data_IF_016184467395
#
_entry.id   IF_016184467395
#
_cell.length_a   1.000
_cell.length_b   1.000
_cell.length_c   1.000
_cell.angle_alpha   90.00
_cell.angle_beta   90.00
_cell.angle_gamma   90.00
#
_symmetry.space_group_name_H-M   'P 1'
#
loop_
_entity.id
_entity.type
_entity.pdbx_description
1 polymer ?
#
# COMPACT_ATOMS: atom_id res chain seq x y z
N UNK A 1 -7.41 -44.03 -1.57
CA UNK A 1 -7.07 -43.03 -0.28
C UNK A 1 -6.57 -42.12 -0.70
N UNK A 2 -4.91 -41.80 -0.89
CA UNK A 2 -4.55 -40.52 -0.90
C UNK A 2 -4.98 -39.00 -1.50
N UNK A 3 -6.21 -39.53 -2.98
CA UNK A 3 -6.39 -38.27 -3.41
C UNK A 3 -7.42 -37.50 -2.68
N UNK A 4 -8.48 -38.20 -1.98
CA UNK A 4 -9.28 -37.40 -1.00
C UNK A 4 -8.98 -36.97 -0.14
N UNK A 5 -7.97 -37.26 0.67
CA UNK A 5 -6.85 -36.83 1.72
C UNK A 5 -5.91 -35.57 1.21
N UNK A 6 -5.52 -35.55 0.29
CA UNK A 6 -4.85 -34.72 -0.06
C UNK A 6 -5.98 -33.24 -0.93
N UNK A 7 -7.37 -33.38 -1.33
CA UNK A 7 -7.84 -32.74 -2.05
C UNK A 7 -8.88 -31.86 -0.79
N UNK A 8 -9.16 -32.60 0.58
CA UNK A 8 -9.90 -32.61 1.58
C UNK A 8 -8.62 -31.11 2.24
N UNK A 9 -7.20 -31.63 2.20
CA UNK A 9 -6.08 -31.31 2.83
C UNK A 9 -6.34 -29.64 2.52
N UNK A 10 -6.37 -29.09 0.65
CA UNK A 10 -6.20 -27.54 -0.01
C UNK A 10 -7.78 -27.22 0.66
N UNK A 11 -8.74 -28.33 0.99
CA UNK A 11 -9.76 -27.50 0.73
C UNK A 11 -9.69 -27.10 2.18
N UNK A 12 -9.69 -27.82 3.39
CA UNK A 12 -9.13 -26.90 4.67
C UNK A 12 -8.50 -25.90 4.81
N UNK A 13 -6.87 -25.80 3.88
CA UNK A 13 -6.35 -24.95 3.72
C UNK A 13 -6.89 -23.30 3.27
N UNK A 14 -8.41 -23.67 2.23
CA UNK A 14 -8.19 -22.67 1.63
C UNK A 14 -9.08 -21.86 2.41
N UNK A 15 -10.28 -22.83 3.36
CA UNK A 15 -11.61 -22.22 4.11
C UNK A 15 -10.85 -21.88 5.54
N UNK A 16 -9.67 -22.06 5.85
CA UNK A 16 -8.62 -21.25 6.81
C UNK A 16 -8.12 -20.16 6.43
N UNK A 17 -6.95 -20.13 5.38
CA UNK A 17 -6.76 -18.83 4.76
C UNK A 17 -8.32 -18.27 4.25
N UNK A 18 -9.42 -18.68 4.09
CA UNK A 18 -10.45 -17.45 3.74
C UNK A 18 -10.76 -17.06 5.15
N UNK A 19 -11.18 -17.58 5.85
CA UNK A 19 -11.46 -17.43 7.89
C UNK A 19 -10.48 -16.42 7.88
N UNK A 20 -9.16 -16.45 8.08
CA UNK A 20 -8.28 -15.96 8.54
C UNK A 20 -8.19 -14.07 7.52
N UNK A 21 -8.26 -13.96 6.29
CA UNK A 21 -8.97 -12.89 5.37
C UNK A 21 -10.37 -12.51 5.94
N UNK A 22 -11.10 -12.81 5.83
CA UNK A 22 -12.45 -12.31 6.90
C UNK A 22 -12.52 -12.06 8.29
N UNK A 23 -11.58 -12.07 8.81
CA UNK A 23 -11.40 -12.23 10.30
C UNK A 23 -10.05 -10.96 9.83
N UNK A 24 -9.70 -10.40 9.13
CA UNK A 24 -9.09 -9.11 8.91
C UNK A 24 -9.83 -7.69 8.74
N UNK A 25 -9.45 -7.05 9.29
CA UNK A 25 -9.84 -5.46 9.05
C UNK A 25 -9.65 -4.93 7.66
N UNK A 26 -8.97 -5.90 7.02
CA UNK A 26 -8.89 -5.20 5.09
C UNK A 26 -9.88 -5.60 4.18
N UNK A 27 -11.25 -6.23 4.43
CA UNK A 27 -12.24 -6.55 3.92
C UNK A 27 -12.95 -5.43 4.24
N UNK A 28 -13.09 -4.76 5.10
CA UNK A 28 -14.26 -3.61 5.12
C UNK A 28 -13.70 -2.38 5.09
N UNK A 29 -12.13 -2.64 5.02
CA UNK A 29 -11.55 -1.24 4.63
C UNK A 29 -11.45 -1.19 3.33
N UNK A 30 -11.12 -2.37 2.46
CA UNK A 30 -11.19 -2.49 0.88
C UNK A 30 -12.27 -2.70 0.20
N UNK A 31 -13.39 -3.04 1.21
CA UNK A 31 -14.71 -3.60 0.41
C UNK A 31 -14.64 -4.74 -0.73
N UNK A 32 -13.22 -5.30 -0.60
CA UNK A 32 -13.17 -6.48 -1.63
C UNK A 32 -12.92 -8.06 -0.79
N UNK A 33 -13.85 -8.92 -1.61
CA UNK A 33 -13.85 -10.55 -0.92
C UNK A 33 -13.00 -11.35 -0.96
N UNK A 34 -12.53 -12.28 -0.33
CA UNK A 34 -11.62 -12.75 -0.23
C UNK A 34 -10.97 -13.75 -2.21
N UNK A 35 -11.85 -14.09 -2.13
CA UNK A 35 -11.86 -14.48 -3.95
C UNK A 35 -10.92 -13.24 -4.40
N UNK A 36 -11.65 -12.09 -4.69
CA UNK A 36 -11.41 -11.13 -5.38
C UNK A 36 -10.19 -10.47 -5.00
N UNK A 37 -9.47 -10.52 -3.95
CA UNK A 37 -8.17 -10.59 -3.61
C UNK A 37 -7.55 -11.22 -3.44
N UNK A 38 -7.66 -12.77 -3.74
CA UNK A 38 -6.32 -13.78 -4.00
C UNK A 38 -6.27 -14.07 -5.31
N UNK A 39 -6.91 -13.43 -6.58
CA UNK A 39 -7.00 -13.68 -7.78
C UNK A 39 -6.45 -12.69 -8.54
N UNK A 40 -6.77 -11.48 -7.76
CA UNK A 40 -5.64 -10.01 -8.58
C UNK A 40 -4.43 -9.80 -7.21
N UNK A 41 -2.83 -9.98 -7.93
CA UNK A 41 -1.60 -9.69 -7.54
C UNK A 41 -1.36 -8.50 -6.80
N UNK A 42 -2.17 -7.43 -7.62
CA UNK A 42 -2.33 -5.96 -7.30
C UNK A 42 -3.18 -6.18 -5.56
N UNK A 43 -3.86 -6.53 -5.08
CA UNK A 43 -5.18 -6.47 -3.94
C UNK A 43 -4.60 -7.59 -3.01
N UNK A 44 -3.93 -8.47 -3.40
CA UNK A 44 -3.47 -9.56 -2.66
C UNK A 44 -1.92 -8.87 -2.21
N UNK A 45 -1.25 -8.14 -2.75
CA UNK A 45 -0.08 -7.10 -2.45
C UNK A 45 -0.29 -6.24 -1.51
N UNK A 46 -1.45 -5.65 -0.98
CA UNK A 46 -1.67 -4.40 -0.64
C UNK A 46 -2.78 -5.45 0.63
N UNK A 47 -3.50 -6.40 0.44
CA UNK A 47 -3.79 -7.71 1.73
C UNK A 47 -2.84 -7.77 2.78
N UNK A 48 -1.71 -8.18 2.09
CA UNK A 48 -0.64 -8.85 2.88
C UNK A 48 0.12 -7.67 3.34
N UNK A 49 0.39 -6.68 3.34
CA UNK A 49 0.87 -5.16 3.93
C UNK A 49 0.03 -5.03 5.19
N UNK A 50 -1.62 -4.25 4.86
CA UNK A 50 -2.31 -4.32 5.80
C UNK A 50 -2.39 -5.13 6.95
N UNK A 51 -1.88 -7.12 6.58
CA UNK A 51 -2.18 -7.39 7.81
C UNK A 51 -1.32 -7.49 8.44
N UNK A 52 0.36 -7.19 8.30
CA UNK A 52 1.48 -6.41 8.49
C UNK A 52 0.84 -5.80 9.89
N UNK A 53 0.19 -5.02 9.00
CA UNK A 53 0.07 -3.34 9.40
C UNK A 53 -0.51 -3.54 10.86
N UNK A 54 -1.93 -4.37 10.82
CA UNK A 54 -2.71 -4.49 12.00
C UNK A 54 -2.05 -4.91 12.98
N UNK A 55 -1.04 -5.80 12.54
CA UNK A 55 0.06 -6.14 13.88
C UNK A 55 1.23 -5.24 14.83
N UNK A 56 0.79 -4.22 14.33
CA UNK A 56 1.94 -3.22 14.72
C UNK A 56 1.65 -3.40 16.15
N UNK A 57 2.24 -2.96 17.17
CA UNK A 57 2.25 -1.96 18.14
C UNK A 57 1.76 -1.40 18.49
N UNK A 58 1.16 -0.58 19.33
CA UNK A 58 0.70 0.85 19.59
C UNK A 58 -0.82 1.29 18.85
N UNK A 59 -1.55 2.36 19.28
CA UNK A 59 -2.17 2.67 18.38
C UNK A 59 -2.29 3.49 16.95
N UNK A 60 -3.05 2.78 16.25
CA UNK A 60 -2.72 3.60 14.98
C UNK A 60 -4.29 2.58 14.02
N UNK A 61 -4.66 3.65 12.98
CA UNK A 61 -5.71 3.32 12.02
C UNK A 61 -4.94 2.82 10.54
N UNK A 62 -6.00 2.15 10.26
CA UNK A 62 -5.70 1.89 8.40
C UNK A 62 -6.68 1.74 8.02
N UNK A 63 -6.48 2.45 6.45
CA UNK A 63 -7.10 2.58 5.59
C UNK A 63 -7.00 2.43 4.32
N UNK A 64 -7.76 1.68 3.60
CA UNK A 64 -7.05 1.34 2.43
C UNK A 64 -7.89 1.72 1.00
N UNK A 65 -7.49 1.53 -0.02
CA UNK A 65 -7.95 1.99 -1.36
C UNK A 65 -8.95 3.23 -1.30
N UNK A 66 -8.39 4.58 -0.91
CA UNK A 66 -8.71 5.85 -0.79
C UNK A 66 -8.04 6.66 -1.63
N UNK A 67 -9.75 6.80 -2.67
CA UNK A 67 -9.90 7.80 -3.79
C UNK A 67 -10.21 9.20 -3.40
N UNK A 68 -9.49 10.02 -3.10
CA UNK A 68 -9.14 11.24 -2.65
C UNK A 68 -8.93 12.93 -4.05
N UNK A 69 -9.94 13.29 -4.19
CA UNK A 69 -10.41 14.30 -4.89
C UNK A 69 -9.27 15.05 -4.95
N UNK A 70 -8.63 15.58 -6.05
CA UNK A 70 -7.21 16.98 -6.73
C UNK A 70 -7.91 17.91 -6.88
N UNK A 71 -7.65 19.03 -7.17
CA UNK A 71 -7.95 20.09 -7.49
C UNK A 71 -8.16 20.22 -8.75
N UNK A 72 -7.82 19.13 -9.80
CA UNK A 72 -8.53 19.04 -10.93
C UNK A 72 -9.73 18.40 -11.47
N UNK A 73 -10.20 18.43 -10.49
CA UNK A 73 -11.43 17.81 -10.41
C UNK A 73 -11.56 15.96 -10.72
N UNK A 74 -9.98 15.46 -10.95
CA UNK A 74 -10.26 14.19 -11.25
C UNK A 74 -9.47 13.68 -9.67
N UNK A 75 -9.38 11.95 -9.25
CA UNK A 75 -8.94 11.39 -8.46
C UNK A 75 -7.77 11.11 -7.97
N UNK A 76 -7.02 10.67 -7.26
CA UNK A 76 -6.42 9.85 -6.83
C UNK A 76 -6.56 8.98 -5.93
N UNK A 77 -5.84 7.33 -6.35
CA UNK A 77 -5.96 6.21 -5.73
C UNK A 77 -4.97 6.22 -4.77
N UNK A 78 -5.38 6.12 -3.25
CA UNK A 78 -4.00 5.40 -2.19
C UNK A 78 -4.22 3.83 -1.91
N UNK A 79 -3.58 3.19 -2.20
CA UNK A 79 -3.19 1.58 -1.46
C UNK A 79 -3.66 1.30 -0.38
N UNK A 80 -3.04 2.28 0.48
CA UNK A 80 -2.81 2.21 1.81
C UNK A 80 -2.43 3.07 2.72
N UNK A 81 -2.95 3.06 3.67
CA UNK A 81 -2.51 4.74 4.90
C UNK A 81 -2.72 4.07 5.84
N UNK A 82 -1.64 4.23 7.01
CA UNK A 82 -1.86 3.91 8.45
C UNK A 82 -1.53 5.28 8.83
N UNK A 83 -2.34 5.57 10.02
CA UNK A 83 -2.33 7.15 10.56
C UNK A 83 -1.87 6.56 12.24
N UNK A 84 -1.07 7.08 13.13
CA UNK A 84 0.02 6.59 14.32
C UNK A 84 0.49 8.03 14.71
N UNK A 85 0.76 7.41 15.77
CA UNK A 85 1.12 9.26 16.96
C UNK A 85 1.91 9.79 16.41
N UNK A 86 3.00 8.68 15.17
CA UNK A 86 4.03 9.04 15.07
C UNK A 86 4.08 9.76 13.79
N UNK A 87 2.99 9.76 13.08
CA UNK A 87 2.96 10.48 11.37
C UNK A 87 1.83 9.77 11.10
N UNK A 88 1.92 10.23 9.65
CA UNK A 88 0.83 9.78 8.73
C UNK A 88 2.18 8.86 7.48
N UNK A 89 1.84 7.43 7.40
CA UNK A 89 2.60 6.60 6.36
C UNK A 89 1.85 6.20 5.18
N UNK A 90 1.54 6.60 3.91
CA UNK A 90 1.49 6.65 3.05
C UNK A 90 1.97 5.42 2.26
N UNK A 91 1.47 4.07 1.54
CA UNK A 91 2.32 3.06 1.27
C UNK A 91 1.80 2.81 -0.19
N UNK A 92 2.58 2.42 -1.29
CA UNK A 92 2.73 1.95 -2.30
C UNK A 92 3.71 0.65 -2.69
N UNK A 93 1.57 -0.34 -2.95
CA UNK A 93 2.35 -1.52 -3.22
C UNK A 93 2.37 -2.21 -4.27
N UNK A 94 3.82 -2.63 -4.80
CA UNK A 94 4.04 -2.59 -5.95
C UNK A 94 4.46 -4.59 -5.97
N UNK A 95 3.46 -5.19 -6.51
CA UNK A 95 3.79 -6.71 -6.58
C UNK A 95 4.46 -7.32 -8.10
N UNK A 96 5.47 -7.19 -8.35
CA UNK A 96 6.66 -7.13 -9.39
C UNK A 96 7.35 -8.14 -9.51
N UNK A 97 8.20 -8.87 -10.07
CA UNK A 97 9.38 -10.31 -10.14
C UNK A 97 10.40 -9.55 -10.70
N UNK A 98 11.71 -10.49 -10.57
CA UNK A 98 12.95 -10.15 -11.13
C UNK A 98 13.77 -9.32 -10.64
N UNK A 99 14.53 -8.76 -11.10
CA UNK A 99 15.13 -7.12 -10.62
C UNK A 99 14.53 -6.55 -10.47
N UNK A 100 14.86 -4.99 -9.48
CA UNK A 100 14.38 -4.28 -10.05
C UNK A 100 15.70 -2.71 -9.74
N UNK A 101 15.77 -1.84 -10.26
CA UNK A 101 16.27 -0.93 -10.47
C UNK A 101 15.89 0.41 -10.91
N UNK A 102 16.41 1.15 -9.50
CA UNK A 102 15.44 1.88 -9.36
C UNK A 102 16.32 3.13 -8.32
N UNK A 103 16.75 4.43 -9.43
CA UNK A 103 17.08 6.13 -8.48
C UNK A 103 15.88 7.41 -8.54
N UNK A 104 15.68 7.68 -7.36
CA UNK A 104 14.59 8.51 -6.94
C UNK A 104 14.73 9.46 -7.77
N UNK A 105 15.38 10.26 -8.40
CA UNK A 105 15.72 11.44 -9.23
C UNK A 105 15.38 10.71 -10.83
N UNK A 106 15.20 9.40 -11.23
CA UNK A 106 14.84 8.78 -12.52
C UNK A 106 13.33 8.87 -12.51
N UNK A 107 12.84 9.30 -14.02
CA UNK A 107 11.25 9.71 -13.70
C UNK A 107 10.65 8.19 -13.95
N UNK A 108 11.32 6.96 -14.15
CA UNK A 108 11.35 5.72 -14.63
C UNK A 108 12.29 4.57 -14.22
N UNK A 109 11.63 3.74 -13.25
CA UNK A 109 12.57 2.78 -12.89
C UNK A 109 12.48 1.26 -13.81
N UNK A 110 13.26 0.41 -13.76
CA UNK A 110 13.74 -0.44 -14.59
C UNK A 110 13.32 -2.14 -13.79
N UNK A 111 12.64 -2.57 -14.27
CA UNK A 111 12.14 -4.12 -14.32
C UNK A 111 12.87 -4.98 -15.47
N UNK A 112 13.91 -6.24 -14.78
CA UNK A 112 14.69 -6.90 -15.69
C UNK A 112 14.01 -8.51 -15.24
N UNK A 113 13.39 -8.93 -15.92
CA UNK A 113 13.16 -10.53 -15.68
C UNK A 113 14.08 -10.96 -16.05
N UNK A 114 13.76 -12.49 -15.88
CA UNK A 114 14.01 -14.18 -16.46
C UNK A 114 13.85 -14.03 -17.50
N UNK A 115 15.64 -14.15 -18.09
CA UNK A 115 15.57 -14.27 -20.23
C UNK A 115 15.99 -12.35 -20.71
N UNK A 116 16.01 -12.09 -19.49
CA UNK A 116 16.81 -10.63 -19.90
C UNK A 116 15.94 -9.56 -20.88
N UNK A 117 14.43 -10.24 -20.78
CA UNK A 117 13.31 -8.74 -21.15
C UNK A 117 13.26 -7.70 -20.19
N UNK A 118 13.88 -6.54 -20.37
CA UNK A 118 13.42 -5.33 -19.53
C UNK A 118 12.31 -4.91 -20.07
N UNK A 119 11.32 -4.19 -18.68
CA UNK A 119 10.47 -3.17 -18.97
C UNK A 119 10.31 -1.97 -17.94
N UNK A 120 10.05 -0.48 -18.40
CA UNK A 120 10.21 0.76 -17.73
C UNK A 120 8.76 0.67 -17.07
N UNK A 121 9.06 1.17 -15.62
CA UNK A 121 7.29 1.49 -15.01
C UNK A 121 7.69 3.27 -13.81
N UNK A 122 6.60 3.46 -13.92
CA UNK A 122 6.81 4.92 -13.90
C UNK A 122 7.42 5.06 -12.21
N UNK A 123 8.65 5.57 -11.51
CA UNK A 123 8.98 6.07 -10.31
C UNK A 123 7.89 5.77 -9.29
N UNK A 124 7.88 4.98 -8.29
CA UNK A 124 6.76 4.86 -7.27
C UNK A 124 7.09 5.62 -5.94
N UNK A 125 7.99 6.25 -6.42
CA UNK A 125 8.24 7.45 -4.96
C UNK A 125 7.64 8.48 -5.51
N UNK A 126 7.95 8.95 -7.22
CA UNK A 126 7.28 10.07 -7.31
C UNK A 126 5.58 9.70 -7.70
N UNK A 127 4.78 8.57 -7.80
CA UNK A 127 3.59 8.43 -7.64
C UNK A 127 3.14 8.95 -6.20
N UNK A 128 4.08 8.11 -5.12
CA UNK A 128 3.70 8.23 -3.28
C UNK A 128 3.50 9.31 -3.28
N UNK A 129 4.51 10.66 -3.75
CA UNK A 129 5.00 11.85 -3.43
C UNK A 129 3.62 12.87 -4.13
N UNK A 130 3.14 12.52 -4.65
CA UNK A 130 1.77 13.22 -5.76
C UNK A 130 0.56 12.53 -4.35
N UNK A 131 0.48 11.49 -3.94
CA UNK A 131 -0.67 11.05 -2.86
C UNK A 131 0.04 11.76 -2.07
N UNK A 132 0.64 12.40 -0.99
CA UNK A 132 0.87 12.64 -0.27
C UNK A 132 1.04 13.98 -0.34
N UNK A 133 1.04 14.32 -1.33
CA UNK A 133 0.73 16.29 -1.96
C UNK A 133 -0.68 16.44 -1.50
N UNK A 134 -1.29 15.65 -2.43
CA UNK A 134 -2.89 15.29 -2.38
C UNK A 134 -3.65 15.56 -0.63
N UNK A 135 -3.12 14.46 0.18
CA UNK A 135 -3.39 14.37 1.46
C UNK A 135 -2.81 15.84 2.16
N UNK A 136 -1.73 16.15 2.05
CA UNK A 136 -1.54 16.99 2.80
C UNK A 136 -2.32 18.71 2.23
N UNK A 137 -2.81 19.03 1.32
CA UNK A 137 -3.41 19.70 0.91
C UNK A 137 -4.63 19.46 1.58
N UNK A 138 -5.48 18.34 1.47
CA UNK A 138 -7.20 17.94 2.01
C UNK A 138 -6.88 18.28 3.62
N UNK A 139 -5.75 17.41 4.74
CA UNK A 139 -6.26 17.72 5.97
C UNK A 139 -4.51 19.14 6.43
N UNK A 140 -4.53 19.51 5.59
CA UNK A 140 -3.68 21.07 5.56
C UNK A 140 -2.38 20.68 6.89
N UNK A 141 -1.54 19.37 6.94
CA UNK A 141 -0.52 19.19 7.43
C UNK A 141 0.59 19.32 6.61
N UNK A 142 2.08 19.40 7.18
CA UNK A 142 3.41 19.43 6.68
C UNK A 142 3.85 18.35 6.36
N UNK A 143 4.98 18.49 5.56
CA UNK A 143 5.63 17.35 5.36
C UNK A 143 6.64 16.22 6.36
N UNK A 144 6.84 17.16 7.57
CA UNK A 144 6.75 16.24 8.78
C UNK A 144 6.26 15.22 8.78
N UNK A 145 4.83 15.09 8.97
CA UNK A 145 3.70 14.56 9.21
C UNK A 145 3.45 13.39 8.27
N UNK A 146 3.85 13.06 7.07
CA UNK A 146 4.11 12.40 6.34
C UNK A 146 5.27 11.03 5.86
N UNK A 147 4.83 10.13 6.09
CA UNK A 147 6.53 8.68 5.26
C UNK A 147 5.78 8.56 3.91
N UNK A 148 6.60 8.24 3.08
CA UNK A 148 6.34 7.18 1.72
C UNK A 148 7.18 6.04 1.91
N UNK A 149 6.30 4.72 2.02
CA UNK A 149 6.67 3.81 1.79
C UNK A 149 6.35 3.44 0.69
N UNK A 150 7.06 2.92 -0.21
CA UNK A 150 7.35 1.76 -1.30
C UNK A 150 7.75 0.28 -1.32
N UNK A 151 6.78 -0.39 -1.18
CA UNK A 151 6.58 -1.78 -1.27
C UNK A 151 6.33 -2.36 -1.71
N UNK A 152 7.42 -3.22 -1.88
CA UNK A 152 7.32 -4.31 -3.25
C UNK A 152 7.77 -5.72 -2.70
N UNK A 153 6.85 -6.61 -3.59
CA UNK A 153 6.52 -8.14 -3.19
C UNK A 153 8.11 -9.07 -3.28
N UNK A 154 7.96 -10.24 -2.30
CA UNK A 154 9.76 -10.80 -2.39
C UNK A 154 10.05 -11.46 -3.40
N UNK A 155 9.23 -11.42 -4.46
CA UNK A 155 9.53 -12.04 -5.83
C UNK A 155 10.29 -11.21 -6.52
N UNK A 156 10.69 -10.16 -6.64
CA UNK A 156 11.73 -9.38 -6.99
C UNK A 156 13.06 -8.64 -5.83
N UNK A 157 13.85 -9.01 -6.30
CA UNK A 157 15.25 -8.69 -5.93
C UNK A 157 15.35 -6.59 -6.11
N UNK A 158 15.48 -6.02 -5.13
CA UNK A 158 16.20 -4.60 -5.31
C UNK A 158 17.68 -4.35 -5.51
N UNK A 159 18.28 -4.41 -6.40
CA UNK A 159 20.09 -4.70 -7.10
C UNK A 159 20.21 -2.78 -6.78
N UNK A 160 19.88 -2.20 -7.79
CA UNK A 160 20.66 -0.95 -7.79
C UNK A 160 19.31 0.31 -7.30
N UNK A 161 19.42 0.71 -6.01
CA UNK A 161 18.33 1.47 -5.36
C UNK A 161 18.52 2.31 -4.97
N UNK A 162 18.83 3.44 -5.27
CA UNK A 162 19.36 4.74 -4.62
C UNK A 162 18.42 5.97 -4.43
N UNK A 163 18.18 6.24 -2.83
CA UNK A 163 16.65 6.83 -2.49
C UNK A 163 17.54 7.90 -1.34
N UNK A 164 17.34 8.95 -1.52
CA UNK A 164 18.14 10.17 -0.85
C UNK A 164 17.41 10.85 -0.11
N UNK A 165 15.73 10.91 -0.13
CA UNK A 165 14.92 11.70 0.90
C UNK A 165 14.42 10.69 2.20
N UNK A 166 14.92 11.38 3.51
CA UNK A 166 14.99 10.59 4.48
C UNK A 166 14.07 10.15 5.16
N UNK A 167 12.64 10.54 4.58
CA UNK A 167 11.31 10.22 4.63
C UNK A 167 10.53 9.29 3.78
N UNK A 168 11.11 8.65 3.02
CA UNK A 168 11.24 7.81 1.90
C UNK A 168 11.85 6.66 2.11
N UNK A 169 11.32 5.82 2.41
CA UNK A 169 12.05 4.21 2.34
C UNK A 169 10.99 3.10 1.40
N UNK A 170 12.11 2.92 0.52
CA UNK A 170 11.93 1.71 -0.59
C UNK A 170 12.40 0.12 -0.13
N UNK A 171 11.80 -1.06 -0.08
CA UNK A 171 12.02 -2.25 0.71
C UNK A 171 11.05 -3.38 0.12
N UNK A 172 11.74 -4.52 0.24
CA UNK A 172 10.58 -5.85 0.04
C UNK A 172 9.82 -6.25 1.44
N UNK A 173 8.74 -6.49 1.49
CA UNK A 173 7.82 -6.69 2.43
C UNK A 173 8.13 -7.37 3.65
N UNK A 174 9.11 -8.24 3.70
CA UNK A 174 9.01 -9.20 4.66
C UNK A 174 10.05 -8.52 5.33
N UNK A 175 10.72 -7.48 5.28
CA UNK A 175 11.80 -6.55 5.90
C UNK A 175 10.87 -5.69 6.35
N UNK A 176 9.77 -5.46 6.18
CA UNK A 176 8.88 -4.01 6.58
C UNK A 176 8.39 -4.13 8.17
N UNK A 177 8.09 -5.00 8.36
CA UNK A 177 7.32 -5.00 9.69
C UNK A 177 8.80 -4.25 10.84
N UNK A 178 9.65 -5.01 10.73
CA UNK A 178 10.87 -4.16 11.31
C UNK A 178 11.24 -3.07 11.63
N UNK A 179 11.03 -2.86 9.81
CA UNK A 179 11.73 -1.21 9.92
C UNK A 179 10.81 -0.40 10.40
N UNK A 180 9.22 -0.87 10.44
CA UNK A 180 8.10 0.05 10.64
C UNK A 180 8.08 0.16 12.43
N UNK A 181 8.45 -0.97 13.21
CA UNK A 181 8.46 -1.20 14.19
C UNK A 181 9.49 -0.17 14.82
N UNK A 182 10.23 -0.40 14.27
CA UNK A 182 11.89 0.72 14.76
C UNK A 182 11.15 2.18 14.14
N UNK A 183 10.52 2.77 13.00
CA UNK A 183 10.29 4.07 12.91
C UNK A 183 9.07 4.35 14.36
N UNK A 184 8.15 3.77 14.60
CA UNK A 184 6.92 3.55 15.15
C UNK A 184 7.48 3.94 17.13
N UNK A 185 8.54 3.25 16.63
CA UNK A 185 8.94 3.36 18.58
C UNK A 185 10.61 4.65 18.44
N UNK A 186 10.93 5.10 17.45
CA UNK A 186 12.09 6.24 17.67
C UNK A 186 11.76 7.45 17.31
N UNK A 187 10.78 7.53 16.30
CA UNK A 187 10.10 8.77 16.26
C UNK A 187 9.45 9.49 17.31
N UNK A 188 9.25 10.86 17.00
CA UNK A 188 8.56 11.43 18.07
C UNK A 188 7.22 11.55 17.88
N UNK A 189 6.06 11.17 19.03
CA UNK A 189 4.75 11.51 18.94
C UNK A 189 4.37 13.42 18.30
N UNK A 190 3.90 13.03 17.17
CA UNK A 190 3.18 14.12 16.39
C UNK A 190 1.84 14.34 17.01
N UNK A 191 0.73 13.06 16.94
CA UNK A 191 -0.51 13.15 16.81
C UNK A 191 -0.74 12.34 18.42
N UNK A 192 -1.96 13.27 18.82
CA UNK A 192 -2.57 12.65 19.89
C UNK A 192 -3.44 11.58 19.16
N UNK A 193 -4.42 10.93 19.97
CA UNK A 193 -5.38 9.64 20.18
C UNK A 193 -6.77 10.29 19.20
N UNK A 194 -7.19 11.47 19.61
CA UNK A 194 -8.08 12.57 19.18
C UNK A 194 -7.60 12.77 17.73
N UNK A 195 -6.85 13.65 17.38
CA UNK A 195 -6.30 13.79 15.88
C UNK A 195 -6.10 12.36 15.17
N UNK A 196 -5.52 11.54 15.75
CA UNK A 196 -5.51 10.33 14.82
C UNK A 196 -7.07 9.90 14.55
N UNK A 197 -8.12 9.60 15.37
CA UNK A 197 -9.33 9.31 14.83
C UNK A 197 -9.94 10.40 14.42
N UNK A 198 -9.77 11.38 14.47
CA UNK A 198 -10.58 12.80 13.46
C UNK A 198 -10.35 12.63 11.93
N UNK A 199 -8.34 12.33 11.57
CA UNK A 199 -7.86 12.08 10.44
C UNK A 199 -8.50 10.78 9.81
N UNK A 200 -8.32 10.01 10.66
CA UNK A 200 -9.44 8.57 10.26
C UNK A 200 -10.72 8.86 10.00
N UNK A 201 -11.57 9.47 10.52
CA UNK A 201 -12.62 9.64 10.20
C UNK A 201 -12.88 10.11 8.55
N UNK A 202 -12.14 11.62 8.84
CA UNK A 202 -12.33 12.35 7.55
C UNK A 202 -11.94 11.24 6.48
N UNK A 203 -10.97 10.90 6.33
CA UNK A 203 -10.27 9.66 5.12
C UNK A 203 -10.72 8.73 5.13
N UNK A 204 -12.08 7.94 5.93
CA UNK A 204 -12.73 7.22 5.38
C UNK A 204 -14.00 7.25 4.75
N UNK A 205 -14.26 8.46 4.42
CA UNK A 205 -15.07 9.24 3.82
C UNK A 205 -14.87 9.12 2.52
N UNK A 206 -13.76 8.68 2.01
CA UNK A 206 -13.12 8.62 0.64
C UNK A 206 -12.98 7.02 0.47
N UNK A 207 -12.90 6.36 1.08
CA UNK A 207 -12.74 4.91 1.18
C UNK A 207 -14.19 4.25 0.30
N UNK A 208 -14.06 2.62 -0.21
CA UNK A 208 -15.12 2.32 -0.81
C UNK A 208 -16.12 2.75 -1.63
N UNK A 209 -15.01 3.54 -2.35
CA UNK A 209 -15.81 3.89 -3.68
C UNK A 209 -16.34 2.95 -4.35
N UNK A 210 -17.19 3.58 -5.37
CA UNK A 210 -18.23 3.28 -6.20
C UNK A 210 -17.48 2.60 -7.39
N UNK A 211 -18.20 2.01 -8.06
CA UNK A 211 -17.64 1.56 -9.81
C UNK A 211 -17.77 2.63 -10.25
N UNK A 212 -18.53 3.64 -10.49
CA UNK A 212 -18.36 5.04 -11.46
C UNK A 212 -17.20 5.37 -10.84
N UNK A 213 -16.86 5.98 -10.26
CA UNK A 213 -15.73 6.34 -9.33
C UNK A 213 -13.75 5.78 -9.27
N UNK A 214 -14.40 4.56 -9.25
CA UNK A 214 -13.23 3.71 -9.88
C UNK A 214 -12.74 3.75 -11.43
N UNK A 215 -14.02 3.83 -12.06
CA UNK A 215 -13.67 3.96 -13.74
C UNK A 215 -13.53 4.93 -13.96
N UNK A 216 -13.63 5.86 -13.48
CA UNK A 216 -13.41 7.42 -14.02
C UNK A 216 -12.06 8.05 -13.69
N UNK A 217 -11.38 7.37 -12.36
CA UNK A 217 -10.13 7.28 -11.78
C UNK A 217 -9.42 6.27 -12.69
N UNK A 218 -9.38 5.49 -13.79
CA UNK A 218 -8.88 4.49 -14.11
C UNK A 218 -8.60 4.91 -15.84
N UNK A 219 -9.84 5.96 -16.05
CA UNK A 219 -9.98 6.64 -17.56
C UNK A 219 -9.17 7.84 -17.71
N UNK A 220 -9.20 8.26 -16.56
CA UNK A 220 -8.13 10.05 -16.35
C UNK A 220 -6.53 9.55 -16.41
N UNK A 221 -6.09 7.76 -15.88
CA UNK A 221 -5.08 7.89 -16.09
C UNK A 221 -4.65 6.89 -17.05
N UNK A 222 -5.53 6.23 -18.15
CA UNK A 222 -4.91 6.27 -19.11
C UNK A 222 -4.95 7.06 -19.95
N UNK A 223 -5.85 8.48 -20.58
CA UNK A 223 -5.66 9.49 -20.98
C UNK A 223 -4.04 10.05 -20.62
N UNK A 224 -3.63 9.89 -19.62
CA UNK A 224 -2.22 10.33 -19.11
C UNK A 224 -0.79 10.02 -19.88
N UNK A 225 -0.87 8.69 -20.11
CA UNK A 225 0.29 7.79 -20.39
C UNK A 225 -0.34 7.92 -22.09
#
# INVERSE_FOLDING_TARGET
MNLLFFLLSIFLAVMFAAKKYNNSGYKDASGHSYFDTMTDSGRKGEYLIYRYLERLDGQHKLLANIYLPKADGTTTEIDLIMISATGIYVFESKNYSGWIFGDENSKFWTQSLKGGKKFRFYNPIWQNKKHISVLQNHLGLGSEMFRSYIIFSEHCELKKMFVHSPEVKVMNRDVMFKEMALDVAHLANRLSILEINQIYNDLSRYALADAATKQAHIDAMQWRN
#
